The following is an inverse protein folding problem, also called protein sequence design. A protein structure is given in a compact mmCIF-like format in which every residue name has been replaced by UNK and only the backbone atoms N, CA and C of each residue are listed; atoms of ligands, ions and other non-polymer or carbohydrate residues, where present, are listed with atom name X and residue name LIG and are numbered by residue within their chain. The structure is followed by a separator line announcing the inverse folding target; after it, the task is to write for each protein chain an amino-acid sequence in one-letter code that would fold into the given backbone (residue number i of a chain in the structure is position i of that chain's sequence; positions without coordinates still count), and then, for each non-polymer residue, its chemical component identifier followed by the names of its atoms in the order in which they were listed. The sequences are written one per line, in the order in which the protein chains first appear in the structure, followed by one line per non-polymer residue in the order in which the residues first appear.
data_IF_276460035019
#
_entry.id   IF_276460035019
#
_cell.length_a   1.000
_cell.length_b   1.000
_cell.length_c   1.000
_cell.angle_alpha   90.00
_cell.angle_beta   90.00
_cell.angle_gamma   90.00
#
_symmetry.space_group_name_H-M   'P 1'
#
loop_
_entity.id
_entity.type
_entity.pdbx_description
1 polymer ?
#
# COMPACT_ATOMS: atom_id res chain seq x y z
N UNK A 1 58.36 -20.33 56.42
CA UNK A 1 57.68 -20.19 54.77
C UNK A 1 56.64 -20.78 54.51
N UNK A 2 55.61 -20.09 54.06
CA UNK A 2 54.76 -19.99 52.84
C UNK A 2 53.68 -18.76 52.94
N UNK A 3 53.56 -18.23 51.92
CA UNK A 3 53.03 -17.33 51.20
C UNK A 3 51.73 -17.72 50.90
N UNK A 4 50.13 -17.15 51.57
CA UNK A 4 49.03 -17.41 50.72
C UNK A 4 48.58 -16.22 50.50
N UNK A 5 48.56 -15.37 49.26
CA UNK A 5 48.25 -14.18 48.84
C UNK A 5 46.81 -14.70 48.77
N UNK A 6 46.04 -13.51 48.86
CA UNK A 6 44.40 -13.65 48.65
C UNK A 6 44.40 -12.17 47.70
N UNK A 7 43.62 -12.52 46.60
CA UNK A 7 43.75 -11.90 45.21
C UNK A 7 42.42 -11.44 45.40
N UNK A 8 42.05 -9.87 45.90
CA UNK A 8 40.38 -9.44 45.56
C UNK A 8 40.00 -9.14 44.15
N UNK A 9 39.18 -10.16 43.84
CA UNK A 9 38.31 -9.54 42.57
C UNK A 9 37.38 -8.73 42.61
N UNK A 10 37.57 -7.58 42.17
CA UNK A 10 36.78 -6.45 42.03
C UNK A 10 35.80 -6.64 41.00
N UNK A 11 34.24 -7.39 40.98
CA UNK A 11 33.72 -7.47 39.48
C UNK A 11 32.95 -6.12 39.34
N UNK A 12 33.62 -5.74 38.18
CA UNK A 12 32.71 -4.27 37.69
C UNK A 12 31.70 -4.60 36.75
N UNK A 13 30.61 -4.59 37.23
CA UNK A 13 29.41 -4.29 36.88
C UNK A 13 28.97 -3.85 35.77
N UNK A 14 29.04 -3.78 34.33
CA UNK A 14 28.62 -2.81 33.37
C UNK A 14 27.49 -2.63 33.30
N UNK A 15 26.52 -1.74 33.61
CA UNK A 15 24.97 -1.34 33.56
C UNK A 15 24.85 -1.13 32.00
N UNK A 16 24.30 -1.85 31.32
CA UNK A 16 23.77 -1.31 29.82
C UNK A 16 22.61 -0.80 30.02
N UNK A 17 22.06 0.84 29.42
CA UNK A 17 20.80 1.30 29.65
C UNK A 17 20.16 0.33 28.50
N UNK A 18 19.17 -0.23 28.86
CA UNK A 18 18.06 -0.73 27.70
C UNK A 18 17.77 0.50 27.02
N UNK A 19 17.98 1.56 26.34
CA UNK A 19 16.90 2.40 25.30
C UNK A 19 15.54 1.74 24.56
N UNK A 20 14.63 2.02 25.77
CA UNK A 20 13.14 1.55 25.14
C UNK A 20 13.28 2.82 23.92
N UNK A 21 13.19 2.25 22.52
CA UNK A 21 12.72 2.82 21.56
C UNK A 21 11.36 2.97 21.26
N UNK A 22 10.48 3.77 21.57
CA UNK A 22 9.48 4.16 21.30
C UNK A 22 9.36 3.97 19.74
N UNK A 23 9.08 3.12 18.90
CA UNK A 23 8.88 3.17 17.57
C UNK A 23 7.84 3.87 17.63
N UNK A 24 7.50 5.30 17.00
CA UNK A 24 6.26 6.01 16.69
C UNK A 24 5.45 4.83 15.78
N UNK A 25 3.90 4.69 15.90
CA UNK A 25 3.47 4.09 15.20
C UNK A 25 3.80 4.80 13.48
N UNK A 26 4.02 4.63 12.43
CA UNK A 26 3.73 5.10 11.24
C UNK A 26 2.39 5.17 10.86
N UNK A 27 1.33 5.99 11.68
CA UNK A 27 0.24 6.49 11.01
C UNK A 27 0.70 7.74 10.39
N UNK A 28 0.31 7.56 8.81
CA UNK A 28 0.81 8.29 7.77
C UNK A 28 -0.47 9.03 7.78
N UNK A 29 -0.84 10.27 8.51
CA UNK A 29 -1.42 10.92 8.94
C UNK A 29 -1.54 12.31 7.69
N UNK A 30 -2.56 12.00 6.17
CA UNK A 30 -2.17 12.83 5.17
C UNK A 30 -1.97 14.27 5.62
N UNK A 31 -0.64 15.15 4.91
CA UNK A 31 -0.52 16.39 5.12
C UNK A 31 -2.14 17.10 4.92
N UNK A 32 -2.75 18.67 5.12
CA UNK A 32 -3.97 18.71 4.60
C UNK A 32 -3.74 19.64 3.49
N UNK A 33 -2.58 19.56 2.62
CA UNK A 33 -2.71 19.91 0.95
C UNK A 33 -2.52 18.81 0.13
N UNK A 34 -2.65 17.72 0.60
CA UNK A 34 -2.46 16.28 -0.45
C UNK A 34 -3.12 16.15 -0.91
N UNK A 35 -3.03 16.41 -2.37
CA UNK A 35 -3.76 15.98 -3.33
C UNK A 35 -3.70 14.26 -3.87
N UNK A 36 -4.92 13.81 -4.16
CA UNK A 36 -5.21 12.53 -4.36
C UNK A 36 -5.61 11.92 -5.65
N UNK A 37 -5.45 10.75 -6.12
CA UNK A 37 -6.32 10.34 -7.80
C UNK A 37 -7.95 10.69 -7.69
N UNK A 38 -8.40 10.92 -6.22
CA UNK A 38 -10.01 11.12 -6.02
C UNK A 38 -10.29 12.54 -6.36
N UNK A 39 -8.82 13.76 -6.43
CA UNK A 39 -8.94 14.98 -6.85
C UNK A 39 -9.12 15.37 -7.96
N UNK A 40 -8.90 14.29 -8.98
CA UNK A 40 -8.69 14.10 -10.31
C UNK A 40 -10.13 13.95 -11.02
N UNK A 41 -10.02 14.30 -12.15
CA UNK A 41 -11.24 13.26 -13.05
C UNK A 41 -10.65 11.96 -13.35
N UNK A 42 -11.67 11.27 -12.85
CA UNK A 42 -11.53 9.47 -13.60
C UNK A 42 -12.30 8.73 -14.02
N UNK A 43 -12.16 8.32 -14.86
CA UNK A 43 -12.95 7.31 -15.96
C UNK A 43 -13.09 6.13 -15.06
N UNK A 44 -13.86 4.90 -14.75
CA UNK A 44 -13.84 3.52 -14.53
C UNK A 44 -14.11 3.04 -15.83
N UNK A 45 -12.77 2.23 -16.08
CA UNK A 45 -12.82 1.05 -17.14
C UNK A 45 -13.44 -0.49 -15.93
N UNK A 46 -13.96 -1.05 -16.86
CA UNK A 46 -14.54 -2.94 -16.96
C UNK A 46 -15.63 -2.83 -15.23
N UNK A 47 -15.11 -4.28 -14.25
CA UNK A 47 -16.17 -4.92 -13.42
C UNK A 47 -15.79 -4.22 -12.22
N UNK A 48 -14.76 -3.85 -11.57
CA UNK A 48 -14.73 -3.04 -10.71
C UNK A 48 -14.12 -1.46 -10.66
N UNK A 49 -14.40 -0.72 -9.30
CA UNK A 49 -14.38 0.82 -9.52
C UNK A 49 -13.14 0.97 -8.53
N UNK A 50 -12.67 2.37 -8.26
CA UNK A 50 -12.24 2.91 -7.20
C UNK A 50 -13.02 3.45 -6.29
N UNK A 51 -13.21 2.73 -5.49
CA UNK A 51 -13.80 3.50 -3.98
C UNK A 51 -13.76 3.78 -2.90
N UNK A 52 -14.13 5.15 -2.57
CA UNK A 52 -13.53 5.74 -0.95
C UNK A 52 -14.16 4.81 -0.35
N UNK A 53 -13.40 4.92 0.82
CA UNK A 53 -13.56 4.20 2.43
C UNK A 53 -12.72 4.60 3.12
N UNK A 54 -12.91 4.95 4.15
CA UNK A 54 -12.40 5.58 5.32
C UNK A 54 -12.35 4.73 6.23
N UNK A 55 -11.61 3.02 6.08
CA UNK A 55 -11.80 2.23 7.20
C UNK A 55 -10.35 1.63 7.86
N UNK A 56 -9.81 1.40 9.16
CA UNK A 56 -9.09 1.28 9.12
C UNK A 56 -9.21 -0.52 9.25
N UNK A 57 -7.46 -0.94 8.58
CA UNK A 57 -7.47 -2.48 7.88
C UNK A 57 -6.22 -2.99 8.82
N UNK A 58 -5.87 -4.21 9.09
CA UNK A 58 -4.70 -4.92 9.11
C UNK A 58 -3.86 -5.16 8.09
N UNK A 59 -2.82 -5.20 7.98
CA UNK A 59 -1.62 -6.28 6.79
C UNK A 59 -0.42 -6.23 7.73
N UNK A 60 -0.15 -7.46 7.43
CA UNK A 60 1.02 -7.77 8.08
C UNK A 60 0.86 -7.71 9.67
N UNK A 61 0.54 -7.70 10.36
CA UNK A 61 0.07 -7.17 11.69
C UNK A 61 0.43 -6.00 12.19
N UNK A 62 0.49 -5.09 11.29
CA UNK A 62 0.42 -3.48 11.34
C UNK A 62 -1.04 -3.03 11.06
N UNK A 63 -1.31 -1.69 11.50
CA UNK A 63 -2.48 -0.91 11.07
C UNK A 63 -2.28 0.21 10.32
N UNK A 64 -3.30 0.13 9.13
CA UNK A 64 -3.12 0.97 8.00
C UNK A 64 -4.93 1.81 7.96
N UNK A 65 -4.69 3.00 7.94
CA UNK A 65 -5.75 3.97 7.52
C UNK A 65 -5.40 3.28 5.81
N UNK A 66 -6.76 3.46 5.12
CA UNK A 66 -7.35 3.40 3.97
C UNK A 66 -8.10 4.60 3.86
N UNK A 67 -8.01 4.62 2.29
CA UNK A 67 -8.24 6.12 1.20
C UNK A 67 -8.90 5.41 0.50
N UNK A 68 -9.13 4.03 -0.12
CA UNK A 68 -10.27 3.38 -1.57
C UNK A 68 -9.54 1.73 -1.38
N UNK A 69 -10.38 1.41 -1.66
CA UNK A 69 -10.42 -0.15 -2.32
C UNK A 69 -10.79 -0.13 -4.04
N UNK A 70 -10.14 -1.06 -4.49
CA UNK A 70 -10.40 -1.44 -5.90
C UNK A 70 -10.85 -3.07 -5.67
N UNK A 71 -12.52 -3.33 -6.38
CA UNK A 71 -12.87 -4.32 -6.55
C UNK A 71 -14.25 -4.28 -7.03
N UNK A 72 -15.25 -5.28 -7.02
CA UNK A 72 -16.50 -5.41 -7.06
C UNK A 72 -17.51 -4.59 -6.07
N UNK A 73 -17.25 -4.95 -4.90
CA UNK A 73 -18.10 -4.49 -4.42
C UNK A 73 -17.39 -4.91 -2.43
N UNK A 74 -17.51 -3.97 -1.56
CA UNK A 74 -17.40 -4.32 -0.10
C UNK A 74 -17.19 -5.83 0.31
N UNK A 75 -17.54 -6.89 0.01
CA UNK A 75 -17.67 -8.34 0.29
C UNK A 75 -16.85 -8.80 -0.56
N UNK A 76 -16.77 -8.46 -1.80
CA UNK A 76 -16.08 -8.99 -3.06
C UNK A 76 -15.24 -8.51 -3.85
N UNK A 77 -13.91 -9.24 -4.01
CA UNK A 77 -13.24 -8.16 -5.39
C UNK A 77 -13.21 -9.25 -6.47
N UNK A 78 -12.06 -9.05 -6.90
CA UNK A 78 -12.18 -9.41 -8.60
C UNK A 78 -11.91 -11.44 -8.64
N UNK A 79 -13.12 -11.99 -9.80
CA UNK A 79 -12.66 -13.24 -10.48
C UNK A 79 -11.46 -12.58 -11.06
N UNK A 80 -10.66 -14.17 -11.83
CA UNK A 80 -9.29 -14.41 -12.51
C UNK A 80 -9.88 -13.69 -13.82
N UNK A 81 -11.09 -13.65 -14.37
CA UNK A 81 -11.59 -13.03 -15.95
C UNK A 81 -11.98 -11.68 -15.28
N UNK A 82 -11.85 -10.72 -14.40
CA UNK A 82 -12.13 -9.81 -14.34
C UNK A 82 -11.31 -8.41 -13.68
N UNK A 83 -10.75 -7.29 -14.32
CA UNK A 83 -9.99 -6.41 -14.25
C UNK A 83 -11.52 -5.62 -13.92
N UNK A 84 -10.42 -4.25 -12.73
CA UNK A 84 -10.67 -2.92 -12.16
C UNK A 84 -9.91 -2.09 -12.85
N UNK A 85 -10.24 -1.36 -13.40
CA UNK A 85 -9.18 -0.41 -14.07
C UNK A 85 -10.11 1.33 -14.01
N UNK A 86 -9.20 2.11 -13.31
CA UNK A 86 -9.14 3.47 -13.33
C UNK A 86 -8.35 4.64 -13.84
N UNK A 87 -8.87 5.24 -14.82
CA UNK A 87 -8.28 6.15 -15.76
C UNK A 87 -8.29 7.47 -15.18
N UNK A 88 -7.13 8.86 -14.73
CA UNK A 88 -7.29 9.62 -14.26
C UNK A 88 -6.82 10.20 -15.02
N UNK A 89 -7.40 11.63 -15.28
CA UNK A 89 -6.73 12.86 -16.14
C UNK A 89 -6.00 13.90 -14.96
N UNK A 90 -4.84 13.95 -15.18
CA UNK A 90 -3.79 14.75 -14.76
C UNK A 90 -3.85 16.07 -14.53
N UNK A 91 -4.69 16.50 -15.89
CA UNK A 91 -4.33 18.26 -16.19
C UNK A 91 -6.20 18.84 -15.48
N UNK A 92 -6.75 17.72 -15.02
CA UNK A 92 -8.11 18.60 -14.54
C UNK A 92 -8.52 19.25 -13.27
N UNK A 93 -7.03 19.44 -12.65
CA UNK A 93 -7.12 19.89 -11.51
C UNK A 93 -6.48 21.27 -11.70
N UNK A 94 -6.77 22.25 -12.53
CA UNK A 94 -6.00 23.01 -13.19
C UNK A 94 -4.98 23.20 -13.20
N UNK A 95 -4.11 23.81 -14.48
CA UNK A 95 -2.60 23.72 -14.67
C UNK A 95 -1.54 24.53 -13.75
N UNK A 96 -1.21 24.26 -12.69
CA UNK A 96 0.15 24.86 -12.43
C UNK A 96 0.32 25.08 -11.09
N UNK A 97 1.53 24.71 -10.20
CA UNK A 97 2.69 23.81 -10.87
C UNK A 97 1.96 22.84 -11.00
N UNK A 98 2.70 21.87 -12.18
CA UNK A 98 2.11 20.61 -12.95
C UNK A 98 2.54 19.42 -11.65
N UNK A 99 1.49 18.43 -11.83
CA UNK A 99 1.96 17.26 -10.76
C UNK A 99 3.15 16.35 -10.92
N UNK A 100 3.77 16.36 -9.92
CA UNK A 100 5.13 15.44 -10.64
C UNK A 100 5.11 14.18 -9.96
N UNK A 101 5.21 13.82 -8.75
CA UNK A 101 5.04 12.46 -8.19
C UNK A 101 3.55 11.54 -8.00
N UNK A 102 3.50 10.48 -7.72
CA UNK A 102 2.54 9.99 -7.34
C UNK A 102 3.01 9.59 -6.68
N UNK A 103 2.82 8.54 -5.25
CA UNK A 103 2.94 7.78 -4.18
C UNK A 103 1.66 6.54 -3.99
N UNK A 104 1.53 5.66 -4.57
CA UNK A 104 0.37 4.63 -4.74
C UNK A 104 0.99 3.49 -3.68
N UNK A 105 0.61 3.20 -2.61
CA UNK A 105 0.83 2.36 -1.21
C UNK A 105 -0.75 1.94 -1.42
N UNK A 106 -0.66 -0.03 -1.90
CA UNK A 106 -1.73 -0.98 -1.52
C UNK A 106 -1.51 -1.86 -1.20
N UNK A 107 -2.72 -2.95 -0.49
CA UNK A 107 -2.27 -4.24 0.00
C UNK A 107 -3.62 -4.67 0.09
N UNK A 108 -3.21 -6.05 0.32
CA UNK A 108 -4.29 -6.75 0.95
C UNK A 108 -4.92 -7.20 2.80
N UNK A 109 -6.06 -7.03 3.06
CA UNK A 109 -6.47 -7.18 4.39
C UNK A 109 -6.46 -8.29 4.93
N UNK A 110 -5.65 -8.72 5.73
CA UNK A 110 -5.42 -9.43 6.67
C UNK A 110 -6.82 -9.86 7.69
N UNK A 111 -6.92 -11.40 7.35
CA UNK A 111 -8.54 -12.29 7.91
C UNK A 111 -9.56 -12.09 7.06
N UNK A 112 -9.18 -11.10 5.49
CA UNK A 112 -10.43 -11.21 5.13
C UNK A 112 -10.63 -12.88 4.34
N UNK A 113 -11.55 -13.35 4.03
CA UNK A 113 -11.46 -15.18 3.81
C UNK A 113 -11.28 -15.44 2.17
N UNK A 114 -11.09 -14.25 1.71
CA UNK A 114 -10.32 -14.62 0.29
C UNK A 114 -8.90 -14.27 0.28
N UNK A 115 -8.26 -14.15 1.33
CA UNK A 115 -6.82 -13.74 1.46
C UNK A 115 -5.77 -15.10 2.24
N UNK A 116 -5.37 -15.90 1.60
CA UNK A 116 -4.51 -16.62 2.30
C UNK A 116 -2.92 -16.39 1.39
N UNK A 117 -1.75 -17.12 1.88
CA UNK A 117 -0.15 -17.12 1.37
C UNK A 117 -0.46 -17.02 0.07
N UNK A 118 -1.22 -17.69 -0.90
CA UNK A 118 -1.17 -17.92 -2.53
C UNK A 118 -1.76 -16.60 -2.85
N UNK A 119 -2.75 -16.19 -2.47
CA UNK A 119 -3.52 -14.69 -3.18
C UNK A 119 -2.62 -14.17 -3.46
N UNK A 120 -2.48 -13.56 -4.86
CA UNK A 120 -2.05 -12.27 -5.23
C UNK A 120 -2.95 -11.89 -6.70
N UNK A 121 -2.87 -10.39 -6.05
CA UNK A 121 -3.33 -9.60 -7.11
C UNK A 121 -2.40 -8.61 -7.84
N UNK A 122 -1.95 -9.18 -9.81
CA UNK A 122 -1.33 -8.21 -9.94
C UNK A 122 -2.11 -6.55 -10.35
N UNK A 123 -0.91 -5.61 -9.85
CA UNK A 123 -1.44 -3.87 -9.73
C UNK A 123 -0.59 -3.42 -11.26
N UNK A 124 -0.58 -2.96 -12.06
CA UNK A 124 -0.03 -2.06 -13.41
C UNK A 124 -0.64 -0.87 -13.32
N UNK A 125 0.25 -0.15 -13.53
CA UNK A 125 0.04 1.39 -13.57
C UNK A 125 0.77 1.51 -15.05
N UNK A 126 -0.26 2.60 -15.48
CA UNK A 126 0.20 3.43 -16.93
C UNK A 126 0.23 4.86 -16.85
N UNK A 127 1.07 5.35 -17.85
CA UNK A 127 1.45 6.19 -18.26
C UNK A 127 0.99 6.71 -19.72
N UNK A 128 -0.12 7.57 -19.85
CA UNK A 128 -0.94 7.86 -21.29
C UNK A 128 -0.79 6.33 -22.13
N UNK A 129 -1.60 5.50 -21.56
CA UNK A 129 -1.67 3.93 -21.98
C UNK A 129 -0.83 3.58 -22.11
N UNK A 130 0.74 3.49 -21.74
CA UNK A 130 1.69 3.08 -21.56
C UNK A 130 2.40 2.12 -20.67
N UNK A 131 2.63 0.88 -20.57
CA UNK A 131 2.32 0.15 -19.19
C UNK A 131 3.83 0.98 -18.75
N UNK A 132 3.90 1.27 -17.38
CA UNK A 132 5.14 1.64 -16.58
C UNK A 132 5.60 1.03 -15.95
N UNK A 133 4.96 -0.03 -14.75
CA UNK A 133 5.22 -0.95 -13.95
C UNK A 133 3.91 -1.72 -13.67
N UNK A 134 4.27 -3.59 -12.95
CA UNK A 134 3.12 -4.33 -12.72
C UNK A 134 3.95 -4.97 -11.94
N UNK A 135 3.25 -4.78 -10.88
CA UNK A 135 3.82 -5.71 -9.45
C UNK A 135 2.61 -6.62 -8.94
N UNK A 136 3.05 -7.87 -8.12
CA UNK A 136 2.02 -8.97 -7.22
C UNK A 136 2.16 -7.97 -6.16
N UNK A 137 0.62 -7.96 -5.49
CA UNK A 137 0.74 -8.01 -4.34
C UNK A 137 0.32 -9.01 -3.43
N UNK A 138 0.63 -9.37 -2.49
CA UNK A 138 0.60 -10.22 -1.73
C UNK A 138 0.29 -10.21 0.12
N UNK A 139 -0.67 -11.49 0.33
CA UNK A 139 -0.87 -11.20 1.66
C UNK A 139 0.43 -10.67 2.72
N UNK A 140 0.17 -9.86 3.65
CA UNK A 140 0.75 -9.64 4.66
C UNK A 140 2.18 -8.64 4.54
N UNK A 141 1.59 -7.92 3.00
CA UNK A 141 3.00 -6.62 2.70
C UNK A 141 1.89 -5.59 1.99
N UNK A 142 2.07 -4.48 2.18
CA UNK A 142 1.78 -3.65 1.34
C UNK A 142 2.89 -3.03 0.53
N UNK A 143 2.41 -3.01 -0.57
CA UNK A 143 3.41 -2.70 -1.83
C UNK A 143 3.60 -1.44 -2.44
N UNK A 144 4.23 -0.75 -2.48
CA UNK A 144 4.47 0.91 -3.00
C UNK A 144 5.03 1.22 -4.65
N UNK A 145 4.77 2.52 -5.29
CA UNK A 145 5.01 2.95 -6.15
C UNK A 145 5.27 4.25 -5.91
N UNK A 146 6.36 4.68 -6.71
CA UNK A 146 6.43 6.17 -6.56
C UNK A 146 6.74 6.50 -8.22
N UNK A 147 5.83 6.96 -8.73
CA UNK A 147 5.28 6.98 -10.74
C UNK A 147 5.82 8.71 -10.57
N UNK A 148 6.75 8.63 -11.70
CA UNK A 148 7.04 10.09 -11.49
C UNK A 148 5.73 10.58 -12.98
N UNK A 149 5.38 11.80 -12.84
CA UNK A 149 4.43 11.96 -13.62
C UNK A 149 4.37 13.03 -14.38
N UNK A 150 6.02 13.68 -14.93
CA UNK A 150 6.31 14.51 -15.86
C UNK A 150 6.05 14.43 -16.72
N UNK A 151 5.41 14.86 -17.35
CA UNK A 151 4.77 15.38 -18.89
C UNK A 151 4.11 14.28 -18.88
N UNK A 152 3.17 13.40 -18.56
CA UNK A 152 2.24 12.85 -18.29
C UNK A 152 0.90 13.38 -18.32
N UNK A 153 0.10 13.06 -19.19
CA UNK A 153 -1.66 13.81 -19.07
C UNK A 153 -2.59 12.63 -18.34
N UNK A 154 -2.56 11.71 -18.60
CA UNK A 154 -3.08 10.43 -18.13
C UNK A 154 -2.45 9.18 -17.09
N UNK A 155 -2.60 9.01 -15.74
CA UNK A 155 -2.30 7.83 -14.99
C UNK A 155 -3.98 6.65 -15.35
N UNK A 156 -3.26 5.35 -14.86
CA UNK A 156 -4.16 4.42 -14.89
C UNK A 156 -3.75 3.33 -14.47
N UNK A 157 -4.87 3.04 -13.56
CA UNK A 157 -4.28 1.82 -12.33
C UNK A 157 -5.34 0.33 -12.13
N UNK A 158 -4.53 -0.18 -13.00
CA UNK A 158 -5.06 -1.73 -12.91
C UNK A 158 -5.02 -2.52 -11.82
N UNK A 159 -6.16 -3.26 -11.56
CA UNK A 159 -6.18 -4.68 -10.29
C UNK A 159 -6.47 -5.64 -10.70
N UNK A 160 -5.91 -7.02 -10.91
CA UNK A 160 -6.25 -8.24 -11.85
C UNK A 160 -6.19 -8.89 -10.95
N UNK A 161 -7.01 -9.97 -10.58
CA UNK A 161 -6.77 -11.39 -10.10
C UNK A 161 -5.82 -12.26 -10.43
N UNK A 162 -4.47 -12.63 -10.26
CA UNK A 162 -3.63 -13.34 -10.58
C UNK A 162 -4.02 -14.88 -10.05
N UNK A 163 -4.27 -14.96 -8.98
CA UNK A 163 -3.99 -16.21 -8.08
C UNK A 163 -5.03 -15.81 -6.85
N UNK A 164 -6.11 -16.59 -6.87
CA UNK A 164 -6.73 -16.35 -5.73
C UNK A 164 -6.97 -17.70 -4.99
N UNK A 165 -7.70 -16.96 -3.82
CA UNK A 165 -7.31 -18.38 -2.42
C UNK A 165 -7.93 -19.35 -2.37
N UNK A 166 -7.15 -20.45 -2.32
CA UNK A 166 -7.35 -22.13 -2.27
C UNK A 166 -9.12 -22.19 -2.52
N UNK A 167 -9.84 -22.10 -1.84
CA UNK A 167 -11.01 -22.40 -1.39
C UNK A 167 -11.87 -21.34 -2.11
N UNK A 168 -11.58 -20.30 -2.50
CA UNK A 168 -12.37 -19.42 -3.14
C UNK A 168 -12.08 -18.91 -4.95
N UNK A 169 -13.61 -18.47 -5.83
CA UNK A 169 -13.01 -18.11 -6.69
C UNK A 169 -12.84 -16.77 -7.48
N UNK A 170 -12.67 -15.63 -6.32
CA UNK A 170 -12.39 -14.60 -6.00
C UNK A 170 -10.89 -14.40 -5.29
N UNK A 171 -10.55 -13.23 -5.99
CA UNK A 171 -9.29 -12.19 -5.13
C UNK A 171 -9.87 -11.03 -4.24
N UNK A 172 -9.19 -11.20 -3.37
CA UNK A 172 -9.93 -10.05 -2.14
C UNK A 172 -10.05 -8.55 -3.19
N UNK A 173 -10.70 -7.20 -2.16
CA UNK A 173 -10.36 -6.23 -2.51
C UNK A 173 -9.03 -5.82 -2.36
N UNK A 174 -8.39 -5.07 -3.35
CA UNK A 174 -7.17 -3.84 -3.12
C UNK A 174 -7.47 -2.84 -2.46
N UNK A 175 -6.44 -2.67 -1.19
CA UNK A 175 -7.13 -1.83 -0.55
C UNK A 175 -6.27 -0.82 -0.62
N UNK A 176 -6.34 0.36 -1.02
CA UNK A 176 -5.48 1.59 -1.38
C UNK A 176 -4.88 2.50 0.22
N UNK A 177 -4.11 2.22 0.59
CA UNK A 177 -3.42 3.02 2.18
C UNK A 177 -2.92 4.31 1.61
N UNK A 178 -2.10 4.97 0.39
CA UNK A 178 -2.13 6.05 -0.18
C UNK A 178 -2.31 6.36 -1.84
N UNK A 179 -3.03 7.18 -1.89
CA UNK A 179 -2.94 7.62 -3.39
C UNK A 179 -2.51 8.92 -3.90
N UNK A 180 -1.12 9.70 -2.75
CA UNK A 180 -1.07 10.96 -2.55
C UNK A 180 -0.37 11.45 -3.79
N UNK A 181 -0.50 12.83 -4.51
CA UNK A 181 0.26 13.38 -5.66
C UNK A 181 0.94 14.63 -5.04
N UNK A 182 1.76 14.83 -5.50
CA UNK A 182 3.16 16.17 -5.27
C UNK A 182 3.29 16.79 -6.46
N UNK A 183 3.44 18.54 -6.71
CA UNK A 183 3.56 19.11 -7.50
C UNK A 183 4.75 19.33 -7.25
#
# INVERSE_FOLDING_TARGET
MNLRRIVSSTVVGLAVPLVVGAVPPLAHAQPPDSLTLSDLTCTRVGIGDYWHVAQPISIGRQYYDTVAYMGRSLDYGLRQSEVAEVVCNLNSIGSAPPLKTLTLTVGLQDGDFHVDEVTSILVSIYRDGKIYQTKPVMSGRPVQWLVDLQNVESIAVTSQCATPAVNSPYCPNLYILTDSLTR
#
